data_IF_788130668583
#
_entry.id   IF_788130668583
#
_cell.length_a   1.000
_cell.length_b   1.000
_cell.length_c   1.000
_cell.angle_alpha   90.00
_cell.angle_beta   90.00
_cell.angle_gamma   90.00
#
_symmetry.space_group_name_H-M   'P 1'
#
loop_
_entity.id
_entity.type
_entity.pdbx_description
1 polymer ?
#
# COMPACT_ATOMS: atom_id res chain seq x y z
N UNK A 1 -42.96 10.27 34.38
CA UNK A 1 -42.07 9.19 34.52
C UNK A 1 -41.73 7.99 32.95
N UNK A 2 -42.89 7.79 32.27
CA UNK A 2 -42.78 7.56 30.67
C UNK A 2 -41.68 8.15 29.90
N UNK A 3 -41.92 9.47 29.83
CA UNK A 3 -40.98 10.00 29.33
C UNK A 3 -39.91 10.54 29.50
N UNK A 4 -39.34 10.42 30.72
CA UNK A 4 -37.99 10.23 31.59
C UNK A 4 -37.24 9.47 31.07
N UNK A 5 -37.57 8.26 31.23
CA UNK A 5 -37.24 6.75 30.99
C UNK A 5 -36.74 6.77 28.95
N UNK A 6 -37.85 7.29 28.49
CA UNK A 6 -37.40 7.29 26.52
C UNK A 6 -36.49 8.17 26.52
N UNK A 7 -36.26 9.59 27.05
CA UNK A 7 -35.21 10.35 26.86
C UNK A 7 -33.53 9.76 27.28
N UNK A 8 -34.26 9.29 28.56
CA UNK A 8 -32.86 8.23 28.92
C UNK A 8 -32.41 7.29 28.22
N UNK A 9 -32.98 6.36 27.56
CA UNK A 9 -33.18 5.74 26.41
C UNK A 9 -32.44 6.05 25.42
N UNK A 10 -32.86 7.30 24.64
CA UNK A 10 -32.75 7.48 23.53
C UNK A 10 -30.96 8.46 23.85
N UNK A 11 -30.69 8.81 25.16
CA UNK A 11 -29.87 9.27 25.18
C UNK A 11 -28.32 7.99 24.84
N UNK A 12 -28.63 7.07 25.90
CA UNK A 12 -27.80 5.87 25.89
C UNK A 12 -27.62 4.99 24.62
N UNK A 13 -28.49 4.93 23.61
CA UNK A 13 -28.40 4.69 22.40
C UNK A 13 -27.56 5.43 21.30
N UNK A 14 -27.53 6.80 21.65
CA UNK A 14 -26.94 8.03 20.89
C UNK A 14 -25.35 7.70 20.94
N UNK A 15 -25.16 7.44 22.57
CA UNK A 15 -23.49 7.51 23.21
C UNK A 15 -22.90 6.41 22.94
N UNK A 16 -23.89 5.01 22.65
CA UNK A 16 -23.25 3.86 22.39
C UNK A 16 -22.74 3.96 20.74
N UNK A 17 -24.18 4.22 19.86
CA UNK A 17 -23.98 4.68 18.64
C UNK A 17 -22.42 5.26 18.08
N UNK A 18 -22.23 6.74 18.91
CA UNK A 18 -20.92 7.47 19.01
C UNK A 18 -19.86 6.07 18.72
N UNK A 19 -19.67 5.84 20.11
CA UNK A 19 -18.73 4.68 20.34
C UNK A 19 -18.12 3.55 19.45
N UNK A 20 -19.53 3.35 19.05
CA UNK A 20 -19.21 2.41 18.48
C UNK A 20 -18.68 2.55 16.72
N UNK A 21 -18.96 3.78 16.19
CA UNK A 21 -18.73 4.82 14.83
C UNK A 21 -17.06 4.72 14.98
N UNK A 22 -16.19 5.55 16.35
CA UNK A 22 -15.27 6.14 16.70
C UNK A 22 -14.24 4.55 16.55
N UNK A 23 -14.57 3.34 16.93
CA UNK A 23 -13.82 1.89 16.36
C UNK A 23 -13.92 1.78 14.95
N UNK A 24 -14.45 2.72 14.41
CA UNK A 24 -14.18 1.55 12.87
C UNK A 24 -13.65 2.56 11.58
N UNK A 25 -12.62 3.75 11.84
CA UNK A 25 -11.98 4.29 11.26
C UNK A 25 -10.72 2.95 10.77
N UNK A 26 -10.76 2.22 9.98
CA UNK A 26 -10.10 1.56 9.30
C UNK A 26 -9.53 3.08 8.23
N UNK A 27 -8.06 3.11 8.40
CA UNK A 27 -7.94 4.46 7.37
C UNK A 27 -7.79 3.75 6.43
N UNK A 28 -8.02 4.69 5.07
CA UNK A 28 -7.67 4.73 3.57
C UNK A 28 -6.35 4.75 3.55
N UNK A 29 -4.84 3.94 2.97
CA UNK A 29 -3.48 4.60 2.97
C UNK A 29 -4.16 4.71 1.59
N UNK A 30 -3.98 6.54 1.40
CA UNK A 30 -3.81 6.76 0.42
C UNK A 30 -2.33 6.35 -0.25
N UNK A 31 -2.60 5.92 -1.97
CA UNK A 31 -1.39 5.73 -2.80
C UNK A 31 -0.30 6.95 -3.07
N UNK A 32 0.84 6.31 -2.54
CA UNK A 32 1.63 8.03 -2.30
C UNK A 32 2.45 7.61 -3.32
N UNK A 33 3.16 8.68 -4.20
CA UNK A 33 4.36 8.84 -5.15
C UNK A 33 6.01 9.22 -3.82
N UNK A 34 7.16 8.34 -3.80
CA UNK A 34 8.04 8.87 -3.43
C UNK A 34 9.06 9.29 -4.62
N UNK A 35 9.98 10.67 -4.06
CA UNK A 35 10.86 10.95 -5.02
C UNK A 35 12.35 10.53 -4.32
N UNK A 36 13.00 9.41 -5.03
CA UNK A 36 14.06 9.05 -4.89
C UNK A 36 14.91 9.62 -4.10
N UNK A 37 15.83 9.80 -2.89
CA UNK A 37 16.64 10.47 -2.55
C UNK A 37 16.40 11.90 -2.27
N UNK A 38 14.63 12.57 -2.02
CA UNK A 38 14.33 13.49 -1.84
C UNK A 38 15.07 14.72 -2.91
N UNK A 39 15.72 15.92 -2.18
CA UNK A 39 16.37 16.61 -2.97
C UNK A 39 17.55 16.51 -3.49
N UNK A 40 18.30 15.12 -3.25
CA UNK A 40 19.62 14.57 -3.63
C UNK A 40 18.61 13.81 -5.13
N UNK A 41 17.86 13.08 -5.25
CA UNK A 41 17.88 12.76 -6.80
C UNK A 41 18.31 11.31 -6.83
N UNK A 42 18.43 10.87 -8.02
CA UNK A 42 19.60 9.56 -8.27
C UNK A 42 20.55 10.35 -9.20
N UNK A 43 21.70 9.75 -8.34
CA UNK A 43 23.11 10.14 -8.52
C UNK A 43 23.83 9.04 -7.74
N UNK A 44 24.89 9.06 -8.66
CA UNK A 44 26.48 8.42 -7.34
C UNK A 44 26.31 9.59 -6.08
N UNK A 45 26.23 9.11 -5.02
CA UNK A 45 26.67 9.25 -3.51
C UNK A 45 28.51 9.70 -3.45
N UNK A 46 28.69 11.19 -2.76
CA UNK A 46 30.05 11.29 -2.77
C UNK A 46 30.34 10.47 -1.94
N UNK A 47 31.61 10.58 -1.93
CA UNK A 47 32.96 9.12 -1.52
C UNK A 47 32.52 9.61 0.47
N UNK A 48 31.96 10.56 1.21
CA UNK A 48 32.10 10.94 2.48
C UNK A 48 30.56 9.92 2.67
N UNK A 49 29.69 9.96 2.54
CA UNK A 49 28.84 9.25 2.55
C UNK A 49 27.81 8.25 1.21
N UNK A 50 28.08 6.94 0.74
CA UNK A 50 27.83 5.79 0.14
C UNK A 50 26.15 5.91 1.09
N UNK A 51 25.78 5.41 1.92
CA UNK A 51 24.71 5.03 2.70
C UNK A 51 23.65 6.15 1.91
N UNK A 52 23.25 6.93 1.09
CA UNK A 52 22.54 7.97 1.63
C UNK A 52 20.90 7.52 0.76
N UNK A 53 20.62 6.38 0.16
CA UNK A 53 19.76 5.69 -0.38
C UNK A 53 19.35 4.72 0.95
N UNK A 54 20.09 4.00 1.39
CA UNK A 54 19.61 3.08 2.72
C UNK A 54 18.87 3.83 3.44
N UNK A 55 19.64 5.01 4.04
CA UNK A 55 18.95 5.97 5.19
C UNK A 55 17.64 6.59 4.56
N UNK A 56 17.59 7.07 3.18
CA UNK A 56 16.43 7.72 2.41
C UNK A 56 14.91 6.12 2.40
N UNK A 57 15.92 5.04 2.65
CA UNK A 57 14.72 3.94 2.26
C UNK A 57 14.07 4.00 3.82
N UNK A 58 14.77 3.99 4.96
CA UNK A 58 14.33 3.28 6.33
C UNK A 58 13.62 4.42 6.82
N UNK A 59 13.53 5.74 6.01
CA UNK A 59 12.81 6.91 6.64
C UNK A 59 11.38 6.50 6.24
N UNK A 60 11.29 5.80 5.18
CA UNK A 60 10.38 5.96 4.35
C UNK A 60 9.33 4.66 4.80
N UNK A 61 7.90 4.65 4.43
CA UNK A 61 7.11 3.37 4.37
C UNK A 61 6.51 3.30 3.23
N UNK A 62 6.33 1.79 2.33
CA UNK A 62 6.14 1.61 1.15
C UNK A 62 4.91 0.68 1.36
N UNK A 63 3.65 0.79 0.86
CA UNK A 63 2.72 -0.33 0.72
C UNK A 63 2.51 -0.89 -1.04
N UNK A 64 2.29 -1.47 -1.47
CA UNK A 64 1.22 -1.83 -2.31
C UNK A 64 0.52 -0.97 -2.99
N UNK A 65 0.52 -0.52 -4.52
CA UNK A 65 0.28 0.70 -5.02
C UNK A 65 0.67 1.83 -4.77
N UNK A 66 2.11 1.99 -3.99
CA UNK A 66 2.61 3.01 -4.17
C UNK A 66 3.65 3.69 -5.25
N UNK A 67 4.38 4.56 -5.79
CA UNK A 67 5.42 4.60 -6.72
C UNK A 67 6.36 5.29 -6.40
N UNK A 68 7.08 4.95 -6.70
CA UNK A 68 9.22 5.63 -7.13
C UNK A 68 9.24 6.40 -8.14
N UNK A 69 9.66 7.41 -7.99
CA UNK A 69 9.91 8.62 -8.80
C UNK A 69 11.99 8.57 -8.83
N UNK A 70 12.44 8.26 -10.03
CA UNK A 70 13.64 8.79 -10.13
C UNK A 70 13.95 9.48 -11.30
N UNK A 71 14.60 10.90 -10.90
CA UNK A 71 15.34 11.61 -11.38
C UNK A 71 16.85 11.44 -11.59
N UNK A 72 17.18 11.46 -13.02
CA UNK A 72 18.64 11.24 -12.95
C UNK A 72 19.10 12.01 -14.22
N UNK A 73 20.05 12.20 -14.45
CA UNK A 73 20.92 12.44 -15.99
C UNK A 73 21.62 11.78 -16.50
N UNK A 74 22.83 11.72 -16.39
CA UNK A 74 23.38 10.76 -17.11
C UNK A 74 23.90 9.37 -16.76
N UNK A 75 22.40 8.88 -16.00
CA UNK A 75 22.77 7.34 -15.25
C UNK A 75 21.68 6.72 -15.85
N UNK A 76 21.25 5.49 -15.66
CA UNK A 76 20.16 4.70 -15.40
C UNK A 76 20.18 4.18 -14.37
N UNK A 77 18.79 3.18 -14.25
CA UNK A 77 18.18 2.65 -13.00
C UNK A 77 17.42 1.65 -13.27
N UNK A 78 18.37 0.22 -12.65
CA UNK A 78 17.91 -0.80 -13.34
C UNK A 78 17.31 -1.59 -12.19
N UNK A 79 15.99 -1.74 -12.38
CA UNK A 79 15.65 -3.66 -11.09
C UNK A 79 16.40 -4.86 -11.56
N UNK A 80 16.44 -5.24 -10.81
CA UNK A 80 17.24 -6.63 -10.90
C UNK A 80 16.83 -7.29 -9.41
N UNK A 81 17.51 -8.40 -9.52
CA UNK A 81 16.90 -9.97 -8.26
C UNK A 81 18.05 -9.33 -7.73
N UNK A 82 18.08 -9.72 -5.96
CA UNK A 82 19.16 -9.90 -4.88
C UNK A 82 20.61 -9.59 -5.44
N UNK A 83 20.86 -10.88 -6.47
CA UNK A 83 22.12 -10.83 -6.33
C UNK A 83 22.96 -9.97 -7.57
N UNK A 84 22.28 -9.60 -8.09
CA UNK A 84 22.37 -8.56 -9.09
C UNK A 84 22.65 -7.01 -8.48
N UNK A 85 21.57 -7.21 -7.49
CA UNK A 85 21.86 -5.42 -6.28
C UNK A 85 23.23 -5.75 -5.26
N UNK A 86 23.89 -7.38 -5.02
CA UNK A 86 25.03 -7.24 -4.23
C UNK A 86 26.00 -7.31 -4.46
N UNK A 87 25.77 -7.70 -6.11
CA UNK A 87 26.88 -7.81 -7.37
C UNK A 87 27.33 -6.81 -8.05
N UNK A 88 26.00 -5.71 -8.00
CA UNK A 88 26.18 -4.64 -9.09
C UNK A 88 26.26 -4.98 -10.68
N UNK A 89 25.85 -6.51 -11.26
CA UNK A 89 25.10 -6.91 -12.04
C UNK A 89 24.46 -6.35 -12.66
N UNK A 90 24.87 -5.95 -14.23
CA UNK A 90 23.68 -4.89 -14.64
C UNK A 90 23.04 -5.74 -16.13
N UNK A 91 23.75 -6.96 -16.52
CA UNK A 91 23.74 -7.93 -17.66
C UNK A 91 22.53 -8.56 -17.32
N UNK A 92 21.63 -8.75 -16.16
CA UNK A 92 20.57 -9.29 -16.14
C UNK A 92 19.15 -8.56 -15.29
N UNK A 93 19.25 -7.05 -15.83
CA UNK A 93 18.38 -6.49 -15.54
C UNK A 93 16.82 -6.95 -16.21
N UNK A 94 15.85 -6.89 -15.31
CA UNK A 94 14.13 -7.23 -15.00
C UNK A 94 13.96 -6.10 -16.19
N UNK A 95 14.20 -4.77 -15.20
CA UNK A 95 13.82 -3.35 -15.82
C UNK A 95 14.65 -2.51 -16.16
N UNK A 96 14.81 -1.34 -16.97
CA UNK A 96 15.77 -1.06 -17.37
C UNK A 96 15.08 0.67 -18.14
N UNK A 97 15.31 1.52 -16.87
CA UNK A 97 15.43 3.04 -17.36
C UNK A 97 16.28 4.05 -17.93
N UNK A 98 16.23 4.77 -18.93
CA UNK A 98 17.34 5.22 -19.72
C UNK A 98 16.83 6.67 -20.09
N UNK A 99 15.92 7.17 -19.50
CA UNK A 99 15.33 8.49 -20.28
C UNK A 99 14.91 9.85 -19.15
N UNK A 100 16.36 9.79 -18.23
CA UNK A 100 16.20 10.84 -17.15
C UNK A 100 14.98 11.07 -15.88
N UNK A 101 14.17 10.22 -15.99
CA UNK A 101 13.19 10.60 -15.35
C UNK A 101 11.55 8.90 -15.38
N UNK A 102 11.71 8.48 -14.60
CA UNK A 102 10.98 7.36 -14.36
C UNK A 102 10.22 7.18 -13.14
N UNK A 103 9.07 6.62 -13.20
CA UNK A 103 7.96 6.80 -12.01
C UNK A 103 8.07 4.75 -12.61
N UNK A 104 8.43 4.32 -11.00
CA UNK A 104 7.67 2.67 -10.71
C UNK A 104 6.87 2.60 -10.18
N UNK A 105 5.79 1.53 -10.16
CA UNK A 105 4.56 1.17 -9.15
C UNK A 105 4.97 0.10 -8.61
N UNK A 106 5.06 0.11 -7.09
CA UNK A 106 4.90 -1.29 -6.35
C UNK A 106 3.73 -1.73 -6.19
N UNK A 107 3.68 -3.38 -6.93
CA UNK A 107 2.66 -3.68 -7.78
C UNK A 107 2.77 -4.86 -6.24
N UNK A 108 3.14 -5.52 -5.31
CA UNK A 108 3.81 -6.18 -4.80
C UNK A 108 4.43 -6.16 -3.96
N UNK A 109 3.93 -7.11 -2.45
CA UNK A 109 4.46 -7.01 -1.25
C UNK A 109 6.49 -7.70 -1.46
N UNK A 110 7.30 -7.43 -0.56
CA UNK A 110 8.36 -7.48 -0.14
C UNK A 110 9.79 -6.54 -0.82
N UNK A 111 10.98 -7.33 -0.91
CA UNK A 111 11.85 -6.10 -1.65
C UNK A 111 12.09 -6.19 -3.39
N UNK A 112 11.98 -4.77 -3.38
CA UNK A 112 12.75 -4.31 -4.90
C UNK A 112 13.70 -3.66 -4.58
N UNK A 113 14.97 -4.77 -5.51
CA UNK A 113 15.97 -3.71 -5.68
C UNK A 113 16.43 -3.35 -6.80
N UNK A 114 16.87 -2.07 -6.51
CA UNK A 114 17.51 -1.05 -8.11
C UNK A 114 18.60 -0.72 -7.50
N UNK A 115 19.42 -0.46 -8.95
CA UNK A 115 20.80 -0.44 -8.76
C UNK A 115 21.15 0.30 -10.07
N UNK A 116 22.24 1.57 -10.14
CA UNK A 116 22.96 2.59 -11.52
C UNK A 116 23.12 1.24 -12.31
N UNK A 117 22.81 1.19 -13.47
CA UNK A 117 23.27 0.93 -14.61
C UNK A 117 25.04 0.79 -15.24
N UNK A 118 25.55 1.90 -14.00
CA UNK A 118 27.05 2.49 -14.39
C UNK A 118 27.12 1.43 -13.21
N UNK A 119 28.22 0.57 -13.37
CA UNK A 119 28.84 -0.60 -12.52
C UNK A 119 29.13 -0.04 -11.68
N UNK A 120 30.62 0.96 -11.57
CA UNK A 120 31.02 2.16 -10.50
C UNK A 120 30.09 2.87 -9.54
N UNK A 121 29.29 3.70 -10.20
CA UNK A 121 28.85 3.85 -9.53
C UNK A 121 27.24 3.02 -8.30
N UNK A 122 26.92 2.14 -8.72
CA UNK A 122 26.26 1.13 -8.18
C UNK A 122 27.23 0.66 -6.77
N UNK A 123 28.65 0.29 -6.72
CA UNK A 123 29.71 0.36 -6.20
C UNK A 123 30.02 1.40 -4.75
N UNK A 124 29.68 2.54 -5.75
CA UNK A 124 29.97 4.03 -4.36
C UNK A 124 28.62 4.35 -3.91
N UNK A 125 27.61 3.17 -4.18
CA UNK A 125 26.43 3.16 -3.52
C UNK A 125 25.03 3.47 -4.07
N UNK A 126 25.07 3.57 -5.43
CA UNK A 126 23.89 4.14 -6.01
C UNK A 126 23.24 2.90 -6.13
N UNK A 127 22.40 2.65 -5.46
CA UNK A 127 21.96 1.46 -4.97
C UNK A 127 20.73 1.67 -3.93
N UNK A 128 19.28 0.90 -4.54
CA UNK A 128 18.42 1.31 -3.37
C UNK A 128 17.91 -0.13 -3.16
N UNK A 129 17.77 -0.64 -2.12
CA UNK A 129 16.74 -1.37 -1.35
C UNK A 129 15.30 -1.13 -0.98
N UNK A 130 14.81 -0.91 -1.59
CA UNK A 130 12.86 -1.20 -1.15
C UNK A 130 11.78 -2.11 -0.17
N UNK A 131 11.48 -2.32 0.98
CA UNK A 131 10.93 -3.47 1.19
C UNK A 131 9.36 -3.19 1.51
N UNK A 132 8.59 -3.53 0.73
CA UNK A 132 6.72 -3.21 0.47
C UNK A 132 6.14 -3.88 1.18
N UNK A 133 5.27 -2.95 2.31
CA UNK A 133 4.60 -3.93 3.20
C UNK A 133 3.34 -4.49 2.44
N UNK A 134 2.55 -5.46 3.22
CA UNK A 134 2.00 -6.23 1.75
C UNK A 134 0.24 -5.69 2.99
N UNK A 135 -0.67 -4.85 2.18
CA UNK A 135 -2.22 -5.10 3.03
C UNK A 135 -2.15 -6.11 4.19
N UNK A 136 -2.72 -5.59 5.21
CA UNK A 136 -2.77 -6.33 6.63
C UNK A 136 -3.91 -6.77 6.05
N UNK A 137 -4.27 -8.08 5.82
CA UNK A 137 -5.75 -8.25 5.65
C UNK A 137 -6.20 -8.71 7.43
N UNK A 138 -7.07 -7.69 7.83
CA UNK A 138 -7.94 -7.22 9.42
C UNK A 138 -7.59 -9.01 9.97
N UNK A 139 -7.43 -9.61 10.98
CA UNK A 139 -7.62 -10.29 10.98
C UNK A 139 -9.17 -11.10 11.61
N UNK A 140 -10.01 -10.75 10.89
CA UNK A 140 -11.71 -11.16 11.10
C UNK A 140 -11.74 -11.95 9.97
N UNK A 141 -11.49 -12.92 9.87
CA UNK A 141 -12.02 -14.14 9.21
C UNK A 141 -11.60 -15.87 9.66
N UNK A 142 -12.17 -16.44 10.85
CA UNK A 142 -12.06 -17.69 10.98
C UNK A 142 -11.38 -18.73 10.09
N UNK A 143 -10.32 -19.57 9.53
CA UNK A 143 -9.60 -20.36 8.90
C UNK A 143 -11.30 -21.36 9.01
N UNK A 144 -11.19 -21.55 8.15
CA UNK A 144 -12.77 -22.87 7.35
C UNK A 144 -11.92 -24.27 7.21
N UNK A 145 -11.80 -24.53 8.88
CA UNK A 145 -11.65 -25.82 9.17
C UNK A 145 -12.80 -26.86 8.48
N UNK A 146 -12.12 -27.60 7.59
CA UNK A 146 -12.67 -28.88 7.45
C UNK A 146 -11.32 -29.83 6.52
N UNK A 147 -10.89 -30.85 7.02
CA UNK A 147 -9.85 -31.73 6.67
C UNK A 147 -10.67 -32.54 5.71
N UNK A 148 -9.76 -33.31 4.63
CA UNK A 148 -9.53 -34.66 4.42
C UNK A 148 -10.02 -35.11 2.81
N UNK A 149 -9.21 -36.53 2.75
CA UNK A 149 -8.40 -36.04 1.10
C UNK A 149 -9.34 -37.65 0.51
N UNK A 150 -8.63 -37.77 -1.22
CA UNK A 150 -9.37 -37.44 -2.39
C UNK A 150 -9.93 -38.51 -3.16
N UNK A 151 -10.66 -38.12 -3.68
CA UNK A 151 -11.26 -39.32 -4.79
C UNK A 151 -11.19 -38.45 -6.34
N UNK A 152 -11.11 -39.16 -7.36
CA UNK A 152 -10.62 -39.13 -8.74
C UNK A 152 -11.70 -38.70 -9.33
N UNK A 153 -11.76 -38.64 -10.51
CA UNK A 153 -12.12 -38.62 -12.09
C UNK A 153 -13.41 -38.34 -12.41
N UNK A 154 -13.64 -36.74 -13.22
CA UNK A 154 -14.24 -37.21 -14.47
C UNK A 154 -15.26 -35.99 -15.16
N UNK A 155 -14.92 -34.90 -15.96
CA UNK A 155 -16.25 -34.12 -16.47
C UNK A 155 -15.79 -32.55 -16.83
N UNK A 156 -16.32 -32.23 -17.64
CA UNK A 156 -15.44 -30.93 -18.69
C UNK A 156 -15.45 -29.56 -17.23
N UNK A 157 -14.73 -29.13 -17.51
CA UNK A 157 -14.79 -27.25 -16.82
C UNK A 157 -15.42 -26.25 -17.66
N UNK A 158 -16.32 -25.66 -16.99
CA UNK A 158 -17.08 -24.57 -17.57
C UNK A 158 -16.15 -23.24 -16.87
N UNK A 159 -15.65 -22.05 -17.87
CA UNK A 159 -14.86 -21.10 -17.79
C UNK A 159 -15.11 -20.35 -16.43
N UNK A 160 -14.57 -19.67 -15.62
CA UNK A 160 -15.26 -18.83 -14.43
C UNK A 160 -14.91 -17.58 -14.29
N UNK A 161 -16.76 -17.21 -14.91
CA UNK A 161 -17.04 -15.35 -15.43
C UNK A 161 -16.01 -14.59 -14.56
N UNK A 162 -15.41 -13.56 -15.20
CA UNK A 162 -14.85 -12.78 -14.75
C UNK A 162 -15.94 -11.23 -13.83
N UNK A 163 -15.84 -12.08 -12.49
CA UNK A 163 -16.82 -10.65 -11.81
C UNK A 163 -15.99 -10.16 -10.74
N UNK A 164 -14.57 -9.61 -10.65
CA UNK A 164 -13.98 -8.76 -9.91
C UNK A 164 -13.80 -7.17 -10.14
N UNK A 165 -15.43 -6.43 -10.03
CA UNK A 165 -15.60 -5.34 -9.99
C UNK A 165 -16.66 -4.45 -9.29
N UNK A 166 -16.91 -5.43 -8.23
CA UNK A 166 -18.24 -5.22 -7.29
C UNK A 166 -17.76 -4.49 -5.83
N UNK A 167 -16.35 -4.25 -5.60
CA UNK A 167 -16.47 -4.62 -3.92
C UNK A 167 -16.15 -3.31 -3.52
N UNK A 168 -15.01 -2.37 -4.69
CA UNK A 168 -14.43 -0.92 -3.91
C UNK A 168 -16.18 -0.01 -3.91
N UNK A 169 -17.19 -0.28 -4.99
CA UNK A 169 -18.49 0.46 -4.72
C UNK A 169 -18.77 0.38 -3.39
N UNK A 170 -19.52 -0.42 -3.01
CA UNK A 170 -19.77 -0.79 -1.85
C UNK A 170 -19.34 -0.40 -0.61
N UNK A 171 -17.88 -0.35 -0.73
CA UNK A 171 -17.26 -0.04 0.80
C UNK A 171 -17.71 1.95 0.71
N UNK A 172 -17.15 2.39 -0.60
CA UNK A 172 -17.59 4.30 -0.38
C UNK A 172 -18.78 4.50 -0.60
N UNK A 173 -20.07 4.00 -0.97
CA UNK A 173 -21.00 4.21 -1.01
C UNK A 173 -21.27 4.21 0.49
N UNK A 174 -21.30 3.14 1.17
CA UNK A 174 -21.82 2.60 2.69
C UNK A 174 -21.33 4.06 3.19
N UNK A 175 -19.62 4.15 3.66
CA UNK A 175 -19.44 5.52 4.25
C UNK A 175 -19.72 7.07 3.56
N UNK A 176 -20.09 7.20 2.54
CA UNK A 176 -20.51 8.52 2.17
C UNK A 176 -22.38 8.61 2.74
N UNK A 177 -22.92 7.54 2.65
CA UNK A 177 -24.30 7.07 3.39
C UNK A 177 -23.68 7.30 5.12
N UNK A 178 -23.29 6.66 5.09
CA UNK A 178 -22.93 6.90 7.01
C UNK A 178 -22.72 8.01 7.72
N UNK A 179 -21.84 8.64 6.75
CA UNK A 179 -21.30 10.36 7.05
C UNK A 179 -22.59 11.51 7.00
N UNK A 180 -22.95 11.23 5.61
CA UNK A 180 -24.42 12.03 5.70
C UNK A 180 -25.23 11.97 6.62
N UNK A 181 -25.62 10.33 7.46
CA UNK A 181 -26.18 10.30 8.21
C UNK A 181 -25.82 10.53 9.88
N UNK A 182 -24.83 10.55 10.03
CA UNK A 182 -23.99 11.24 11.05
C UNK A 182 -24.43 12.72 11.08
N UNK A 183 -24.15 13.48 10.10
CA UNK A 183 -24.50 15.40 9.48
C UNK A 183 -25.82 15.27 9.76
N UNK A 184 -27.13 14.29 9.30
CA UNK A 184 -28.60 14.32 9.57
C UNK A 184 -28.64 14.34 11.34
N UNK A 185 -28.50 13.11 11.46
CA UNK A 185 -28.49 12.84 13.18
C UNK A 185 -27.96 14.38 14.12
N UNK A 186 -26.55 14.66 13.96
CA UNK A 186 -26.67 16.29 14.19
C UNK A 186 -27.45 17.08 14.02
N UNK A 187 -27.76 17.32 12.80
CA UNK A 187 -28.68 18.70 12.54
C UNK A 187 -29.86 18.59 13.39
N UNK A 188 -30.51 17.09 13.65
CA UNK A 188 -31.57 16.90 14.31
C UNK A 188 -31.84 17.45 15.66
N UNK A 189 -30.34 16.66 16.19
CA UNK A 189 -29.79 17.03 17.88
C UNK A 189 -29.59 18.68 17.91
N UNK A 190 -29.37 18.97 17.35
CA UNK A 190 -29.40 20.67 17.48
C UNK A 190 -30.28 21.43 17.33
N UNK A 191 -31.71 21.09 16.48
CA UNK A 191 -32.72 21.98 16.30
C UNK A 191 -33.76 21.16 17.48
N UNK A 192 -33.35 20.38 18.03
CA UNK A 192 -34.58 20.24 19.31
C UNK A 192 -33.93 20.67 20.24
#
# INVERSE_FOLDING_TARGET
MKQRNMVSLLSLLCSTFLLLSAASMHGVEAVKEFKVGDDFGWQEPGNNNTSVYSQWAGKNRFHVGDSLSFEYKNDSVLLVEKWGYYHCNTSKAIIAFNNGKSSMKLDRPGPFYFISGTFDHCRNGQRLLVEVMGQHQSPHSPPSTIAAPPETLLGPGPLPSSSAAQSLFSDVTFYCVSVAHIFMLFYICCCY
#
